data_IF_831577697643
#
_entry.id   IF_831577697643
#
_cell.length_a   1.000
_cell.length_b   1.000
_cell.length_c   1.000
_cell.angle_alpha   90.00
_cell.angle_beta   90.00
_cell.angle_gamma   90.00
#
_symmetry.space_group_name_H-M   'P 1'
#
loop_
_entity.id
_entity.type
_entity.pdbx_description
1 polymer ?
#
# COMPACT_ATOMS: atom_id res chain seq x y z
N UNK A 1 4.12 4.15 2.02
CA UNK A 1 3.30 3.64 0.77
C UNK A 1 2.34 2.94 1.59
N UNK A 2 1.18 2.66 1.05
CA UNK A 2 0.30 1.74 1.21
C UNK A 2 0.25 0.27 0.15
N UNK A 3 0.83 -0.86 0.67
CA UNK A 3 1.47 -2.09 0.37
C UNK A 3 -0.02 -2.84 0.29
N UNK A 4 -1.62 -3.39 -0.88
CA UNK A 4 -2.34 -3.51 -0.71
C UNK A 4 -3.03 -4.81 -1.78
N UNK A 5 -1.78 -5.23 -2.41
CA UNK A 5 -1.72 -5.87 -3.64
C UNK A 5 -1.13 -7.22 -3.10
N UNK A 6 -1.25 -7.91 -2.12
CA UNK A 6 -0.89 -9.23 -1.94
C UNK A 6 -0.45 -10.17 -3.53
N UNK A 7 -1.35 -10.21 -4.63
CA UNK A 7 -1.11 -10.64 -6.08
C UNK A 7 -0.02 -10.19 -6.69
N UNK A 8 0.33 -9.08 -7.13
CA UNK A 8 0.72 -8.59 -8.00
C UNK A 8 2.31 -7.90 -7.20
N UNK A 9 2.32 -7.88 -5.81
CA UNK A 9 3.10 -7.54 -4.75
C UNK A 9 2.77 -8.06 -3.73
N UNK A 10 3.45 -7.64 -2.54
CA UNK A 10 3.06 -7.84 -1.24
C UNK A 10 2.08 -7.14 -0.77
N UNK A 11 1.70 -7.09 0.84
CA UNK A 11 0.44 -6.72 1.69
C UNK A 11 1.19 -7.13 2.30
N UNK A 12 0.81 -5.51 3.32
CA UNK A 12 1.90 -5.42 4.77
C UNK A 12 1.52 -3.77 5.05
N UNK A 13 1.64 -3.71 6.21
CA UNK A 13 1.76 -2.42 7.10
C UNK A 13 0.29 -2.33 7.62
N UNK A 14 0.40 -2.22 8.65
CA UNK A 14 -0.90 -2.80 9.75
C UNK A 14 -2.47 -1.87 9.11
N UNK A 15 -2.31 -0.59 8.44
CA UNK A 15 -3.69 -0.72 8.10
C UNK A 15 -4.51 -1.04 7.26
N UNK A 16 -5.63 -0.95 7.46
CA UNK A 16 -7.20 -2.08 7.08
C UNK A 16 -6.51 -3.39 6.74
N UNK A 17 -6.01 -3.71 8.53
CA UNK A 17 -6.02 -4.85 8.96
C UNK A 17 -4.90 -5.95 8.00
N UNK A 18 -4.02 -5.18 7.11
CA UNK A 18 -2.79 -5.93 6.86
C UNK A 18 -1.87 -6.41 8.00
N UNK A 19 -1.19 -7.60 7.81
CA UNK A 19 0.00 -7.92 8.11
C UNK A 19 0.67 -6.89 8.60
N UNK A 20 1.15 -6.93 9.89
CA UNK A 20 2.50 -6.09 10.58
C UNK A 20 3.87 -6.13 9.49
N UNK A 21 4.87 -5.21 9.70
CA UNK A 21 6.52 -5.38 9.00
C UNK A 21 7.39 -4.70 9.62
N UNK A 22 8.14 -5.05 10.31
CA UNK A 22 9.38 -4.67 10.81
C UNK A 22 10.41 -3.80 9.08
N UNK A 23 9.56 -3.68 8.06
CA UNK A 23 10.26 -2.49 7.06
C UNK A 23 9.06 -1.99 6.22
N UNK A 24 9.02 -0.86 5.76
CA UNK A 24 7.86 -0.07 5.38
C UNK A 24 6.75 0.41 5.84
N UNK A 25 6.65 -0.06 7.31
CA UNK A 25 5.39 -0.07 8.33
C UNK A 25 4.47 1.10 7.57
N UNK A 26 3.05 0.49 7.37
CA UNK A 26 2.26 2.01 7.33
C UNK A 26 1.46 1.69 8.27
N UNK A 27 0.99 2.23 9.60
CA UNK A 27 0.23 2.02 10.49
C UNK A 27 -1.16 2.59 10.13
N UNK A 28 -1.91 2.41 11.07
CA UNK A 28 -3.65 2.32 10.83
C UNK A 28 -3.60 4.20 10.90
N UNK A 29 -2.94 4.65 12.70
CA UNK A 29 -3.20 6.33 12.65
C UNK A 29 -2.56 6.88 11.42
N UNK A 30 -1.62 6.45 10.95
CA UNK A 30 -0.94 7.55 9.58
C UNK A 30 -2.27 7.30 8.38
N UNK A 31 -3.13 6.18 8.32
CA UNK A 31 -4.15 6.01 7.55
C UNK A 31 -5.12 7.23 7.55
N UNK A 32 -5.39 6.97 9.40
CA UNK A 32 -5.85 8.03 9.59
C UNK A 32 -6.12 9.63 9.60
N UNK A 33 -4.44 10.20 9.34
CA UNK A 33 -4.22 11.20 9.60
C UNK A 33 -3.91 11.62 8.24
N UNK A 34 -4.01 11.11 7.02
CA UNK A 34 -4.19 10.78 5.57
C UNK A 34 -5.52 11.34 5.45
N UNK A 35 -6.73 10.75 6.11
CA UNK A 35 -8.03 11.11 5.72
C UNK A 35 -8.06 12.47 6.42
N UNK A 36 -7.92 12.94 7.47
CA UNK A 36 -8.14 13.94 8.30
C UNK A 36 -7.51 14.93 7.57
N UNK A 37 -6.30 14.97 7.26
CA UNK A 37 -5.34 15.52 6.07
C UNK A 37 -6.21 16.03 4.71
N UNK A 38 -7.02 15.20 4.59
CA UNK A 38 -7.50 15.02 2.89
C UNK A 38 -6.30 14.58 2.14
N UNK A 39 -5.00 13.59 2.69
CA UNK A 39 -4.66 13.54 2.04
C UNK A 39 -5.10 12.14 1.01
N UNK A 40 -4.48 11.90 -0.17
CA UNK A 40 -4.89 10.56 -1.03
C UNK A 40 -3.76 9.28 -0.70
N UNK A 41 -4.51 8.74 -0.32
CA UNK A 41 -4.05 7.15 0.01
C UNK A 41 -4.03 6.17 -1.10
N UNK A 42 -3.02 6.12 -1.99
CA UNK A 42 -2.83 5.72 -3.29
C UNK A 42 -2.98 3.70 -2.88
N UNK A 43 -4.05 3.00 -3.45
CA UNK A 43 -3.71 1.92 -3.61
C UNK A 43 -3.14 0.74 -4.62
N UNK A 44 -2.16 0.33 -4.15
CA UNK A 44 -1.68 -0.64 -5.66
C UNK A 44 -2.40 -1.47 -6.69
N UNK A 45 -3.28 -2.18 -5.34
CA UNK A 45 -4.18 -3.00 -6.15
C UNK A 45 -5.30 -2.25 -7.10
N UNK A 46 -6.22 -1.38 -6.72
CA UNK A 46 -6.94 -0.74 -7.27
C UNK A 46 -6.62 0.44 -8.15
N UNK A 47 -5.34 1.14 -8.33
CA UNK A 47 -5.18 2.31 -8.48
C UNK A 47 -3.91 1.88 -10.14
N UNK A 48 -3.21 1.16 -9.45
CA UNK A 48 -2.09 0.51 -10.28
C UNK A 48 -2.33 -0.01 -11.42
N UNK A 49 -2.28 0.43 -12.37
CA UNK A 49 -2.69 -0.72 -13.88
C UNK A 49 -1.19 -2.11 -13.86
N UNK A 50 -0.04 -0.88 -13.75
CA UNK A 50 0.66 -2.22 -13.77
C UNK A 50 1.97 -1.83 -12.42
N UNK A 51 2.12 -3.03 -11.71
CA UNK A 51 3.33 -2.86 -10.72
C UNK A 51 4.83 -3.08 -11.16
N UNK A 52 5.41 -3.94 -12.06
CA UNK A 52 6.52 -4.35 -12.79
C UNK A 52 6.83 -4.15 -14.33
N UNK A 53 7.73 -3.14 -14.76
CA UNK A 53 7.31 -3.33 -15.98
C UNK A 53 7.93 -4.80 -16.50
N UNK A 54 7.65 -5.31 -17.96
CA UNK A 54 8.33 -6.58 -18.26
C UNK A 54 9.52 -6.56 -18.87
N UNK A 55 10.53 -7.26 -18.54
CA UNK A 55 11.87 -7.13 -18.99
C UNK A 55 11.79 -6.94 -20.36
N UNK A 56 12.34 -6.11 -20.66
CA UNK A 56 12.21 -6.14 -22.91
C UNK A 56 13.14 -7.66 -22.63
N UNK A 57 12.90 -8.54 -23.63
CA UNK A 57 13.15 -9.11 -24.79
C UNK A 57 14.56 -8.81 -25.62
#
# INVERSE_FOLDING_TARGET
>A
MFHDDAKREYAYGPANDLPDTKFGTFPQSLMEEAKKKGWIVISMKNDWKVIFLSARQ
#
